data_IF_022733383084
#
_entry.id   IF_022733383084
#
_cell.length_a   1.000
_cell.length_b   1.000
_cell.length_c   1.000
_cell.angle_alpha   90.00
_cell.angle_beta   90.00
_cell.angle_gamma   90.00
#
_symmetry.space_group_name_H-M   'P 1'
#
loop_
_entity.id
_entity.type
_entity.pdbx_description
1 polymer ?
#
# COMPACT_ATOMS: atom_id res chain seq x y z
N UNK A 1 -13.60 -19.60 -16.52
CA UNK A 1 -12.03 -19.20 -15.23
C UNK A 1 -12.84 -17.74 -14.00
N UNK A 2 -12.70 -17.98 -12.75
CA UNK A 2 -13.28 -16.92 -12.59
C UNK A 2 -11.95 -15.94 -11.80
N UNK A 3 -12.68 -14.41 -11.72
CA UNK A 3 -11.70 -13.26 -11.66
C UNK A 3 -11.61 -13.26 -9.70
N UNK A 4 -10.25 -13.65 -9.55
CA UNK A 4 -10.16 -13.33 -8.22
C UNK A 4 -9.72 -12.34 -7.60
N UNK A 5 -9.22 -11.38 -8.60
CA UNK A 5 -8.78 -10.33 -7.92
C UNK A 5 -8.61 -9.04 -9.27
N UNK A 6 -9.60 -7.93 -8.68
CA UNK A 6 -10.60 -6.72 -10.04
C UNK A 6 -10.19 -5.78 -8.71
N UNK A 7 -9.07 -4.90 -9.83
CA UNK A 7 -8.61 -3.08 -9.71
C UNK A 7 -9.37 -2.48 -10.63
N UNK A 8 -10.12 -1.51 -10.62
CA UNK A 8 -10.83 -0.87 -11.20
C UNK A 8 -10.81 0.84 -11.12
N UNK A 9 -9.98 0.97 -11.86
CA UNK A 9 -9.87 2.56 -12.04
C UNK A 9 -9.11 2.98 -11.18
N UNK A 10 -8.22 2.55 -10.46
CA UNK A 10 -7.24 2.33 -8.77
C UNK A 10 -6.54 3.86 -9.30
N UNK A 11 -6.65 4.63 -8.49
CA UNK A 11 -5.77 6.15 -7.87
C UNK A 11 -5.04 6.17 -7.00
N UNK A 12 -3.91 6.08 -6.62
CA UNK A 12 -3.43 6.21 -5.54
C UNK A 12 -2.46 7.77 -5.20
N UNK A 13 -3.11 8.61 -4.15
CA UNK A 13 -2.17 9.85 -4.58
C UNK A 13 -1.56 9.61 -2.54
N UNK A 14 -0.48 9.78 -2.34
CA UNK A 14 0.34 10.28 -1.23
C UNK A 14 0.24 11.95 -1.27
N UNK A 15 -0.18 12.27 0.27
CA UNK A 15 0.12 13.49 0.60
C UNK A 15 1.23 13.57 1.63
N UNK A 16 2.31 14.67 1.09
CA UNK A 16 3.38 15.01 1.36
C UNK A 16 3.17 15.93 2.66
N UNK A 17 2.98 15.35 4.10
CA UNK A 17 2.86 16.21 5.54
C UNK A 17 4.26 16.82 5.52
N UNK A 18 4.35 18.60 5.22
CA UNK A 18 5.38 19.30 5.49
C UNK A 18 5.80 19.59 6.81
N UNK A 19 4.18 19.75 7.67
CA UNK A 19 4.17 20.40 8.09
C UNK A 19 5.15 19.51 9.69
N UNK A 20 6.14 20.70 9.96
CA UNK A 20 6.57 20.66 11.11
C UNK A 20 5.36 20.98 12.53
N UNK A 21 5.78 20.24 13.58
CA UNK A 21 5.09 20.69 14.55
C UNK A 21 5.56 22.62 14.50
N UNK A 22 6.58 22.86 14.15
CA UNK A 22 6.97 24.67 13.89
C UNK A 22 5.90 25.38 13.25
N UNK A 23 5.42 24.96 12.24
CA UNK A 23 4.12 25.29 11.28
C UNK A 23 3.05 25.28 11.70
N UNK A 24 2.48 24.56 12.52
CA UNK A 24 1.48 24.15 12.75
C UNK A 24 0.92 25.28 13.96
N UNK A 25 2.31 25.23 14.72
CA UNK A 25 1.88 25.67 16.20
C UNK A 25 2.34 27.89 15.42
N UNK A 26 2.66 27.93 14.40
CA UNK A 26 3.16 29.20 13.70
C UNK A 26 1.88 29.82 12.77
N UNK A 27 1.01 28.79 12.80
CA UNK A 27 -0.24 29.04 11.75
C UNK A 27 -1.51 29.41 13.13
N UNK A 28 -1.11 28.94 14.37
CA UNK A 28 -1.92 29.37 15.40
C UNK A 28 -1.57 30.99 15.73
N UNK A 29 -0.75 31.45 15.70
CA UNK A 29 -0.10 32.75 15.83
C UNK A 29 -0.30 33.86 15.11
N UNK A 30 0.01 33.29 13.47
CA UNK A 30 -0.23 34.19 11.93
C UNK A 30 -1.89 34.02 11.84
N UNK A 31 -2.55 35.07 11.72
CA UNK A 31 -3.81 35.04 11.10
C UNK A 31 -4.05 35.47 9.89
N UNK A 32 -2.66 35.07 8.87
CA UNK A 32 -3.16 35.34 7.45
C UNK A 32 -2.58 33.84 6.84
N UNK A 33 -3.85 33.04 6.50
CA UNK A 33 -3.18 31.91 5.55
C UNK A 33 -2.27 32.57 4.02
N UNK A 34 -1.15 32.31 4.64
CA UNK A 34 -0.46 31.98 3.12
C UNK A 34 -1.35 31.44 1.68
N UNK A 35 -1.58 31.47 0.67
CA UNK A 35 -2.16 30.89 -0.45
C UNK A 35 -0.85 29.84 -1.18
N UNK A 36 0.54 30.12 -0.77
CA UNK A 36 1.17 29.24 -1.27
C UNK A 36 1.78 27.79 -0.61
N UNK A 37 1.06 27.43 0.33
CA UNK A 37 1.19 26.35 1.57
C UNK A 37 0.65 25.29 0.69
N UNK A 38 0.26 25.37 -0.59
CA UNK A 38 -0.20 23.85 -1.26
C UNK A 38 0.81 22.67 -0.96
N UNK A 39 -0.70 21.82 -0.56
CA UNK A 39 0.28 20.41 -0.10
C UNK A 39 0.73 19.63 -1.17
N UNK A 40 1.67 19.65 -1.09
CA UNK A 40 2.54 18.75 -2.26
C UNK A 40 2.18 17.18 -2.17
N UNK A 41 1.28 17.06 -3.38
CA UNK A 41 0.67 15.76 -3.68
C UNK A 41 1.31 15.12 -4.30
N UNK A 42 1.77 13.93 -4.18
CA UNK A 42 2.09 12.66 -5.30
C UNK A 42 1.52 11.80 -5.42
N UNK A 43 0.71 11.64 -7.12
CA UNK A 43 0.33 10.59 -7.41
C UNK A 43 0.90 9.44 -7.78
N UNK A 44 0.83 8.55 -7.10
CA UNK A 44 1.55 7.36 -7.19
C UNK A 44 0.81 6.19 -8.52
N UNK A 45 -0.50 6.26 -8.42
CA UNK A 45 -1.53 5.76 -9.62
C UNK A 45 -2.53 6.17 -9.75
N UNK A 46 -2.45 6.33 -11.05
CA UNK A 46 -3.60 7.20 -12.01
C UNK A 46 -4.68 6.00 -12.77
N UNK A 47 -5.41 6.33 -12.74
CA UNK A 47 -6.88 5.05 -13.19
C UNK A 47 -6.18 3.81 -13.60
N UNK A 48 -5.49 2.88 -12.90
CA UNK A 48 -4.98 1.73 -13.43
C UNK A 48 -6.14 0.50 -13.04
N UNK A 49 -6.47 -0.03 -14.10
CA UNK A 49 -7.44 -1.13 -14.43
C UNK A 49 -6.95 -2.36 -14.85
N UNK A 50 -7.48 -3.41 -14.04
CA UNK A 50 -6.79 -4.92 -14.22
C UNK A 50 -7.32 -6.36 -13.96
N UNK A 51 -8.09 -7.23 -14.19
CA UNK A 51 -8.24 -8.81 -13.34
C UNK A 51 -7.11 -9.59 -13.37
N UNK A 52 -7.09 -10.46 -12.44
CA UNK A 52 -6.26 -11.74 -12.58
C UNK A 52 -7.54 -12.74 -12.21
N UNK A 53 -7.49 -13.86 -13.02
CA UNK A 53 -8.27 -14.90 -12.96
C UNK A 53 -7.40 -16.28 -12.41
N UNK A 54 -8.15 -16.76 -11.57
CA UNK A 54 -7.72 -18.02 -11.14
C UNK A 54 -6.33 -18.96 -11.66
N UNK A 55 -5.36 -18.74 -11.32
CA UNK A 55 -4.68 -20.00 -12.10
C UNK A 55 -3.90 -18.99 -13.14
N UNK A 56 -3.71 -18.02 -12.91
CA UNK A 56 -2.79 -17.06 -13.37
C UNK A 56 -1.80 -16.63 -12.82
N UNK A 57 -0.71 -16.07 -13.54
CA UNK A 57 0.70 -15.28 -12.89
C UNK A 57 0.15 -13.84 -13.55
N UNK A 58 0.67 -12.77 -12.93
CA UNK A 58 0.34 -11.48 -13.43
C UNK A 58 1.64 -11.12 -13.16
N UNK A 59 2.73 -10.20 -13.93
CA UNK A 59 3.79 -10.08 -13.69
C UNK A 59 3.77 -8.18 -14.25
N UNK A 60 3.78 -7.51 -13.15
CA UNK A 60 4.23 -5.94 -12.77
C UNK A 60 5.72 -5.49 -13.19
N UNK A 61 5.63 -5.05 -14.55
CA UNK A 61 6.82 -4.67 -14.72
C UNK A 61 7.24 -2.83 -15.51
N UNK A 62 8.14 -2.33 -15.09
CA UNK A 62 8.30 -0.77 -15.54
C UNK A 62 9.52 -0.19 -14.20
N UNK A 63 9.38 0.89 -14.58
CA UNK A 63 10.91 1.88 -14.15
C UNK A 63 10.72 2.06 -12.55
N UNK A 64 11.68 2.29 -12.14
CA UNK A 64 11.62 3.05 -10.97
C UNK A 64 10.97 3.89 -10.39
N UNK A 65 9.60 4.03 -9.41
CA UNK A 65 9.18 5.04 -9.52
C UNK A 65 7.00 4.95 -10.00
N UNK A 66 7.21 4.13 -10.85
CA UNK A 66 6.08 3.69 -11.79
C UNK A 66 5.49 3.01 -10.91
N UNK A 67 5.20 3.25 -9.46
CA UNK A 67 3.75 2.31 -8.68
C UNK A 67 3.82 1.19 -8.21
N UNK A 68 4.47 0.22 -9.21
CA UNK A 68 4.53 -1.09 -8.71
C UNK A 68 4.74 -1.99 -7.21
N UNK A 69 5.63 -0.91 -6.49
CA UNK A 69 5.00 -1.20 -4.73
C UNK A 69 3.70 -0.62 -4.13
N UNK A 70 3.03 0.02 -5.20
CA UNK A 70 2.38 0.72 -4.25
C UNK A 70 0.97 0.30 -4.83
N UNK A 71 0.86 -0.59 -6.29
CA UNK A 71 -0.03 -2.26 -6.29
C UNK A 71 0.34 -2.76 -5.68
N UNK A 72 0.92 -3.35 -5.58
CA UNK A 72 1.34 -4.37 -4.35
C UNK A 72 1.26 -4.19 -2.88
N UNK A 73 1.10 -3.17 -2.60
CA UNK A 73 0.61 -2.72 -1.16
C UNK A 73 -0.49 -2.27 -1.06
N UNK A 74 -1.23 -2.19 -2.05
CA UNK A 74 -2.59 -2.41 -2.32
C UNK A 74 -3.30 -3.43 -2.03
N UNK A 75 -2.72 -4.40 -3.40
CA UNK A 75 -2.95 -5.93 -2.92
C UNK A 75 -3.05 -6.63 -1.79
N UNK A 76 -1.80 -5.93 -0.94
CA UNK A 76 -1.13 -6.92 0.34
C UNK A 76 -2.41 -6.44 1.51
N UNK A 77 -3.20 -5.57 0.98
CA UNK A 77 -3.82 -4.43 2.17
C UNK A 77 -3.32 -3.23 3.34
N UNK A 78 -1.97 -2.50 2.54
CA UNK A 78 -1.21 -2.10 3.79
C UNK A 78 -1.27 -0.84 3.62
N UNK A 79 -1.93 -0.71 1.84
CA UNK A 79 -2.44 0.73 1.55
C UNK A 79 -3.95 0.77 1.47
N UNK A 80 -4.87 1.77 1.69
CA UNK A 80 -6.24 1.59 0.84
C UNK A 80 -5.74 2.30 -0.71
N UNK A 81 -6.37 2.39 -1.18
CA UNK A 81 -6.57 3.27 -3.02
C UNK A 81 -7.23 4.88 -2.34
N UNK A 82 -6.61 5.82 -3.01
CA UNK A 82 -7.20 6.90 -2.91
C UNK A 82 -9.12 7.43 -3.32
N UNK A 83 -8.77 6.13 -4.64
CA UNK A 83 -10.16 6.34 -5.57
C UNK A 83 -10.11 5.18 -6.01
N UNK A 84 -11.52 4.78 -6.69
CA UNK A 84 -11.67 3.52 -7.19
C UNK A 84 -11.98 2.49 -6.64
N UNK A 85 -11.70 1.42 -7.13
CA UNK A 85 -12.26 0.01 -6.12
C UNK A 85 -11.21 -1.12 -6.34
N UNK A 86 -10.68 -2.40 -5.33
CA UNK A 86 -10.05 -3.30 -4.84
C UNK A 86 -11.14 -4.69 -4.70
N UNK A 87 -11.32 -5.62 -5.56
CA UNK A 87 -12.26 -6.45 -5.18
C UNK A 87 -11.20 -7.59 -4.90
N UNK A 88 -10.99 -8.41 -4.05
CA UNK A 88 -10.30 -9.65 -4.12
C UNK A 88 -11.27 -11.14 -3.40
N UNK A 89 -11.02 -12.19 -3.89
CA UNK A 89 -11.67 -13.26 -3.35
C UNK A 89 -10.92 -14.37 -3.11
N UNK A 90 -10.23 -14.40 -1.59
CA UNK A 90 -9.74 -15.14 -0.79
C UNK A 90 -8.90 -14.48 0.17
N UNK A 91 -7.68 -15.02 0.60
CA UNK A 91 -6.53 -14.32 1.21
C UNK A 91 -5.47 -14.02 0.42
N UNK A 92 -5.11 -12.85 0.50
CA UNK A 92 -3.45 -12.83 -0.23
C UNK A 92 -2.40 -12.94 1.20
N UNK A 93 -1.45 -13.57 0.77
CA UNK A 93 -0.33 -13.79 1.22
C UNK A 93 0.82 -12.76 1.09
N UNK A 94 1.40 -11.86 1.33
CA UNK A 94 2.53 -10.66 0.45
C UNK A 94 3.78 -11.21 0.91
N UNK A 95 4.70 -11.53 0.17
CA UNK A 95 5.93 -11.57 0.60
C UNK A 95 6.53 -10.75 -0.21
N UNK A 96 6.38 -9.32 0.32
CA UNK A 96 6.95 -8.17 0.18
C UNK A 96 8.44 -8.05 -0.19
N UNK A 97 8.96 -8.07 1.01
CA UNK A 97 10.33 -7.96 1.11
C UNK A 97 10.84 -9.33 2.33
N UNK A 98 11.82 -9.56 1.61
CA UNK A 98 12.66 -10.90 2.13
C UNK A 98 13.32 -10.31 3.59
N UNK A 99 12.14 -10.72 4.98
CA UNK A 99 13.07 -10.61 5.90
C UNK A 99 11.32 -9.80 7.02
N UNK A 100 10.14 -9.10 6.27
CA UNK A 100 9.42 -8.44 6.61
C UNK A 100 8.45 -9.82 7.58
N UNK A 101 8.39 -9.09 9.15
CA UNK A 101 7.83 -10.30 9.68
C UNK A 101 8.74 -11.25 10.56
N UNK A 102 9.96 -11.30 10.29
CA UNK A 102 11.10 -12.14 11.00
C UNK A 102 11.55 -11.15 12.17
N UNK A 103 11.51 -11.85 13.48
CA UNK A 103 12.17 -11.43 14.82
C UNK A 103 13.47 -12.06 14.60
N UNK A 104 14.42 -11.20 14.82
CA UNK A 104 15.94 -11.27 14.77
C UNK A 104 16.44 -12.37 15.75
N UNK A 105 15.68 -12.17 17.00
CA UNK A 105 16.24 -12.59 17.90
C UNK A 105 15.21 -14.08 18.26
N UNK A 106 14.53 -14.09 17.13
CA UNK A 106 13.71 -15.79 16.82
C UNK A 106 14.30 -17.08 15.84
N UNK A 107 14.30 -18.13 16.73
CA UNK A 107 14.58 -19.50 15.47
C UNK A 107 13.70 -19.11 14.47
N UNK A 108 14.34 -20.02 13.55
CA UNK A 108 13.46 -20.48 12.13
C UNK A 108 12.17 -20.30 12.23
N UNK A 109 11.74 -21.59 13.51
CA UNK A 109 10.91 -21.74 13.93
C UNK A 109 10.03 -21.23 14.41
N UNK A 110 10.55 -20.74 15.82
CA UNK A 110 9.57 -19.40 16.48
C UNK A 110 8.75 -18.02 15.08
N UNK A 111 9.83 -18.40 14.30
CA UNK A 111 9.29 -17.02 13.26
C UNK A 111 7.87 -17.89 12.17
N UNK A 112 8.33 -18.99 12.10
CA UNK A 112 7.06 -19.76 11.26
C UNK A 112 5.83 -19.84 11.38
N UNK A 113 6.09 -19.97 12.98
CA UNK A 113 4.50 -19.86 13.88
C UNK A 113 3.98 -18.20 14.26
N UNK A 114 4.90 -17.25 14.34
CA UNK A 114 4.81 -15.88 13.89
C UNK A 114 3.97 -15.59 12.87
N UNK A 115 4.77 -15.88 11.92
CA UNK A 115 4.09 -15.52 10.17
C UNK A 115 2.94 -16.14 10.00
N UNK A 116 2.78 -17.49 10.40
CA UNK A 116 1.38 -18.69 10.36
C UNK A 116 0.50 -18.04 11.17
N UNK A 117 0.72 -17.00 12.16
CA UNK A 117 -0.66 -16.28 13.18
C UNK A 117 -0.87 -15.43 12.68
N UNK A 118 0.27 -14.14 11.84
CA UNK A 118 -0.34 -13.19 11.10
C UNK A 118 -0.91 -13.32 10.13
N UNK A 119 -0.75 -14.48 9.28
CA UNK A 119 -1.38 -14.82 7.99
C UNK A 119 -2.71 -15.33 8.49
N UNK A 120 -3.17 -15.81 9.74
CA UNK A 120 -4.33 -16.10 10.10
C UNK A 120 -4.39 -17.32 9.89
N UNK A 121 -3.66 -18.24 9.98
CA UNK A 121 -3.20 -19.87 10.00
C UNK A 121 -3.85 -20.25 11.85
N UNK A 122 -4.68 -20.92 11.85
CA UNK A 122 -4.72 -21.61 13.49
C UNK A 122 -3.53 -23.11 13.14
N UNK A 123 -3.61 -22.95 14.63
CA UNK A 123 -2.38 -24.24 15.07
C UNK A 123 -3.21 -25.04 14.87
#
# INVERSE_FOLDING_TARGET
METLIEFKDVSKIYRKYSRSLKETLSSFLKKKKDPSNVEKSFKALNNVSFNVKSGKALGIIGPNGAGKSTILKILAGITEASSGEVIIKGKIGALLELGAGFHPEFTGRENIYLNGSIMGMKR
#
